data_IF_113761635342
#
_entry.id   IF_113761635342
#
_cell.length_a   1.000
_cell.length_b   1.000
_cell.length_c   1.000
_cell.angle_alpha   90.00
_cell.angle_beta   90.00
_cell.angle_gamma   90.00
#
_symmetry.space_group_name_H-M   'P 1'
#
loop_
_entity.id
_entity.type
_entity.pdbx_description
1 polymer ?
#
# COMPACT_ATOMS: atom_id res chain seq x y z
N UNK A 1 -1.13 8.82 20.76
CA UNK A 1 -1.35 7.88 20.20
C UNK A 1 0.10 7.43 18.97
N UNK A 2 0.58 6.40 19.44
CA UNK A 2 1.96 5.84 18.98
C UNK A 2 2.16 5.68 17.13
N UNK A 3 3.33 6.65 17.13
CA UNK A 3 3.99 6.19 15.45
C UNK A 3 3.94 5.03 15.46
N UNK A 4 2.83 4.41 15.03
CA UNK A 4 3.28 2.98 14.91
C UNK A 4 3.43 3.05 13.26
N UNK A 5 5.07 2.32 12.76
CA UNK A 5 4.78 2.51 11.54
C UNK A 5 4.34 0.93 10.82
N UNK A 6 3.69 1.78 9.83
CA UNK A 6 2.84 0.99 8.43
C UNK A 6 3.76 -0.64 8.51
N UNK A 7 3.23 -1.29 8.61
CA UNK A 7 3.97 -2.95 8.49
C UNK A 7 3.81 -3.93 7.32
N UNK A 8 4.67 -2.57 6.02
CA UNK A 8 4.51 -2.91 4.83
C UNK A 8 6.52 -3.70 4.84
N UNK A 9 7.25 -3.16 5.45
CA UNK A 9 8.42 -4.35 5.39
C UNK A 9 9.29 -2.84 3.99
N UNK A 10 9.17 -1.58 3.65
CA UNK A 10 9.85 -1.02 3.03
C UNK A 10 9.92 0.44 3.29
N UNK A 11 10.49 1.32 3.17
CA UNK A 11 11.29 2.33 3.57
C UNK A 11 10.01 3.24 3.01
N UNK A 12 8.81 4.20 3.82
CA UNK A 12 7.93 5.15 3.46
C UNK A 12 8.44 6.57 3.26
N UNK A 13 8.42 7.08 2.23
CA UNK A 13 8.71 8.42 1.75
C UNK A 13 7.81 9.44 2.63
N UNK A 14 6.62 8.89 2.37
CA UNK A 14 5.12 9.76 2.71
C UNK A 14 3.72 9.03 2.51
N UNK A 15 2.56 9.31 3.54
CA UNK A 15 1.55 8.62 3.76
C UNK A 15 0.83 9.89 4.20
N UNK A 16 -0.55 9.55 3.41
CA UNK A 16 -1.83 10.07 3.97
C UNK A 16 -3.07 8.95 3.97
N UNK A 17 -4.15 9.39 5.20
CA UNK A 17 -5.26 8.61 5.29
C UNK A 17 -6.67 9.65 4.64
N UNK A 18 -7.42 8.72 4.08
CA UNK A 18 -8.45 9.20 3.85
C UNK A 18 -9.20 8.46 4.77
N UNK A 19 -10.64 8.52 4.71
CA UNK A 19 -11.72 8.00 5.69
C UNK A 19 -11.60 6.35 5.68
N UNK A 20 -10.99 5.80 4.49
CA UNK A 20 -11.33 4.03 3.48
C UNK A 20 -10.05 3.96 3.93
N UNK A 21 -9.02 4.42 3.29
CA UNK A 21 -7.99 4.21 3.31
C UNK A 21 -6.77 4.87 3.70
N UNK A 22 -5.89 4.25 3.56
CA UNK A 22 -4.29 5.09 3.59
C UNK A 22 -3.03 4.84 2.55
N UNK A 23 -3.17 5.65 2.17
CA UNK A 23 -2.48 5.48 0.48
C UNK A 23 -0.45 6.13 0.99
N UNK A 24 0.13 5.04 0.70
CA UNK A 24 1.75 5.24 0.75
C UNK A 24 2.44 5.52 -0.35
N UNK A 25 3.41 6.26 -0.05
CA UNK A 25 4.28 6.29 -1.41
C UNK A 25 5.88 5.99 -0.79
N UNK A 26 6.32 4.61 -1.42
CA UNK A 26 7.41 4.33 -1.50
C UNK A 26 8.09 4.38 -2.48
N UNK A 27 10.29 4.32 -2.29
CA UNK A 27 10.79 4.78 -2.94
C UNK A 27 11.14 4.20 -4.75
N UNK A 28 10.41 3.23 -5.43
CA UNK A 28 10.08 3.08 -6.44
C UNK A 28 9.36 1.95 -6.88
N UNK A 29 9.48 1.52 -8.31
CA UNK A 29 8.40 0.66 -8.89
C UNK A 29 8.73 -0.42 -8.08
N UNK A 30 10.03 -1.08 -8.33
CA UNK A 30 10.90 -2.13 -7.87
C UNK A 30 10.18 -2.65 -6.23
N UNK A 31 10.28 -1.52 -5.72
CA UNK A 31 10.12 -1.95 -3.91
C UNK A 31 8.44 -2.46 -4.25
N UNK A 32 7.74 -1.39 -5.01
CA UNK A 32 5.97 -1.86 -4.86
C UNK A 32 5.85 -3.07 -5.39
N UNK A 33 7.03 -3.36 -6.40
CA UNK A 33 6.31 -4.84 -7.34
C UNK A 33 7.26 -6.03 -6.30
N UNK A 34 7.99 -5.85 -5.65
CA UNK A 34 8.57 -6.58 -4.56
C UNK A 34 8.13 -6.60 -2.82
N UNK A 35 6.61 -5.74 -3.05
CA UNK A 35 6.62 -5.73 -1.49
C UNK A 35 5.88 -7.15 -1.08
N UNK A 36 6.50 -7.29 0.22
CA UNK A 36 5.88 -8.50 1.32
C UNK A 36 5.15 -7.91 2.82
N UNK A 37 3.94 -7.24 2.71
CA UNK A 37 3.61 -6.84 3.86
C UNK A 37 3.14 -8.05 5.59
N UNK A 38 2.88 -7.54 6.02
CA UNK A 38 2.85 -8.55 7.52
C UNK A 38 1.10 -7.94 7.51
N UNK A 39 0.80 -9.29 6.52
CA UNK A 39 -0.79 -9.02 6.44
C UNK A 39 -1.97 -9.58 7.56
N UNK A 40 -0.97 -9.88 8.65
CA UNK A 40 -1.73 -9.92 10.09
C UNK A 40 -1.96 -8.82 10.58
N UNK A 41 -0.51 -8.43 10.59
CA UNK A 41 -0.65 -6.15 11.09
C UNK A 41 -1.17 -5.66 10.21
N UNK A 42 -1.70 -5.43 8.80
CA UNK A 42 -2.53 -4.77 8.51
C UNK A 42 -4.05 -4.91 8.22
N UNK A 43 -4.53 -6.33 8.76
CA UNK A 43 -5.79 -6.68 8.77
C UNK A 43 -6.43 -6.66 10.54
N UNK A 44 -5.15 -5.57 11.08
CA UNK A 44 -5.50 -5.13 12.60
C UNK A 44 -5.89 -3.58 12.33
N UNK A 45 -5.73 -2.59 11.32
CA UNK A 45 -5.41 -1.42 10.92
C UNK A 45 -7.09 -1.01 10.89
N UNK A 46 -8.09 0.04 11.57
CA UNK A 46 -8.78 0.43 11.24
C UNK A 46 -9.06 1.43 9.88
N UNK A 47 -8.99 0.34 9.07
CA UNK A 47 -9.10 0.88 7.63
C UNK A 47 -9.42 0.18 6.85
N UNK A 48 -10.10 0.38 5.38
CA UNK A 48 -10.35 -0.66 4.43
C UNK A 48 -9.03 -1.15 4.19
N UNK A 49 -8.26 -0.49 3.78
CA UNK A 49 -7.26 -1.33 3.49
C UNK A 49 -6.08 -0.40 3.09
N UNK A 50 -4.54 -0.41 2.21
CA UNK A 50 -3.27 0.15 2.19
C UNK A 50 -3.20 0.13 0.68
N UNK A 51 -3.20 1.55 -0.16
CA UNK A 51 -2.88 1.51 -1.22
C UNK A 51 -1.08 2.01 -1.00
N UNK A 52 -0.36 1.31 -1.83
CA UNK A 52 0.92 1.83 -1.92
C UNK A 52 1.73 1.85 -3.42
N UNK A 53 2.26 2.71 -3.77
CA UNK A 53 2.57 3.62 -4.49
C UNK A 53 3.83 3.69 -4.43
N UNK A 54 4.29 3.72 -5.98
CA UNK A 54 5.83 4.43 -6.30
C UNK A 54 5.49 4.99 -7.94
N UNK A 55 6.42 6.43 -8.66
CA UNK A 55 6.14 6.50 -9.95
C UNK A 55 6.94 5.52 -10.40
N UNK A 56 6.32 5.38 -11.49
CA UNK A 56 7.34 4.17 -12.73
C UNK A 56 8.24 4.67 -13.67
N UNK A 57 9.63 3.47 -13.42
CA UNK A 57 10.46 3.99 -13.82
C UNK A 57 10.60 3.76 -15.31
N UNK A 58 9.48 3.08 -16.27
CA UNK A 58 9.66 2.71 -17.79
C UNK A 58 8.73 3.90 -18.56
N UNK A 59 8.30 4.92 -17.50
CA UNK A 59 7.57 5.95 -18.52
C UNK A 59 6.33 5.44 -19.27
N UNK A 60 5.80 4.42 -19.03
CA UNK A 60 4.78 3.93 -19.93
C UNK A 60 3.20 4.45 -19.48
N UNK A 61 3.12 4.15 -18.24
CA UNK A 61 2.52 5.00 -17.33
C UNK A 61 3.10 5.89 -15.81
N UNK A 62 2.17 6.22 -15.59
CA UNK A 62 2.97 7.44 -14.48
C UNK A 62 3.63 6.94 -13.34
N UNK A 63 2.35 5.92 -12.40
CA UNK A 63 2.83 5.15 -11.33
C UNK A 63 2.25 3.78 -11.23
N UNK A 64 2.87 3.20 -10.48
CA UNK A 64 2.61 1.59 -10.11
C UNK A 64 1.83 1.82 -8.56
N UNK A 65 0.60 0.74 -8.72
CA UNK A 65 0.36 0.39 -7.21
C UNK A 65 -0.22 -0.79 -7.05
N UNK A 66 -0.31 -1.19 -5.54
CA UNK A 66 -0.74 -2.29 -5.08
C UNK A 66 -1.99 -1.89 -3.73
N UNK A 67 -2.47 -2.84 -3.91
CA UNK A 67 -4.02 -2.52 -2.89
C UNK A 67 -3.87 -3.92 -1.83
N UNK A 68 -3.72 -3.54 -0.73
CA UNK A 68 -3.58 -4.54 0.66
C UNK A 68 -4.93 -4.46 1.57
N UNK A 69 -6.16 -5.36 1.49
CA UNK A 69 -7.27 -4.98 2.39
C UNK A 69 -7.03 -6.44 2.84
N UNK A 70 -6.47 -7.30 3.87
CA UNK A 70 -6.66 -8.44 4.68
C UNK A 70 -7.77 -8.14 5.82
N UNK A 71 -8.36 -6.89 5.90
CA UNK A 71 -9.15 -6.43 7.09
C UNK A 71 -10.51 -7.16 6.45
N UNK A 72 -10.57 -7.19 5.25
CA UNK A 72 -11.95 -7.71 4.38
C UNK A 72 -11.70 -9.23 3.59
N UNK A 73 -10.76 -10.14 4.13
CA UNK A 73 -10.21 -10.92 4.19
C UNK A 73 -9.86 -11.38 2.67
N UNK A 74 -9.33 -10.20 2.12
CA UNK A 74 -8.38 -10.16 0.36
C UNK A 74 -7.10 -9.84 1.01
N UNK A 75 -6.00 -10.95 0.69
CA UNK A 75 -4.72 -10.32 0.93
C UNK A 75 -4.38 -9.32 0.02
N UNK A 76 -4.24 -8.95 -1.17
CA UNK A 76 -4.27 -8.02 -2.39
C UNK A 76 -5.47 -8.14 -3.18
N UNK A 77 -5.83 -7.18 -3.88
CA UNK A 77 -6.48 -6.90 -4.91
C UNK A 77 -6.21 -7.11 -6.15
N UNK A 78 -6.49 -8.12 -7.18
CA UNK A 78 -5.67 -8.40 -8.40
C UNK A 78 -5.80 -7.65 -9.27
N UNK A 79 -6.95 -6.47 -9.16
CA UNK A 79 -7.51 -5.62 -10.40
C UNK A 79 -7.65 -3.96 -9.69
N UNK A 80 -6.74 -3.38 -9.48
CA UNK A 80 -7.68 -2.36 -9.44
C UNK A 80 -8.05 -1.34 -10.15
N UNK A 81 -9.21 -1.56 -10.91
CA UNK A 81 -9.78 -1.15 -11.69
C UNK A 81 -10.78 0.04 -10.91
N UNK A 82 -10.85 0.15 -9.46
CA UNK A 82 -11.84 1.23 -9.39
C UNK A 82 -11.17 2.34 -8.67
N UNK A 83 -9.89 2.51 -8.55
CA UNK A 83 -8.68 3.21 -7.99
C UNK A 83 -9.16 4.71 -8.37
#
# INVERSE_FOLDING_TARGET
MGEEALPLGSEILWYGQNRMDILVQIANEQAVRNLAPDLDRLARLETRGVIVTAISENGQVDFVSRFFCPSLGIDEDPVTGSA
#
